data_IF_987625271508
#
_entry.id   IF_987625271508
#
_cell.length_a   1.000
_cell.length_b   1.000
_cell.length_c   1.000
_cell.angle_alpha   90.00
_cell.angle_beta   90.00
_cell.angle_gamma   90.00
#
_symmetry.space_group_name_H-M   'P 1'
#
loop_
_entity.id
_entity.type
_entity.pdbx_description
1 polymer ?
#
# COMPACT_ATOMS: atom_id res chain seq x y z
N UNK A 1 -32.02 -5.56 -68.39
CA UNK A 1 -34.10 -5.50 -67.69
C UNK A 1 -34.05 -6.57 -66.80
N UNK A 2 -35.19 -6.21 -65.62
CA UNK A 2 -35.14 -6.75 -64.62
C UNK A 2 -36.05 -8.18 -65.32
N UNK A 3 -35.73 -9.58 -65.04
CA UNK A 3 -36.51 -10.94 -65.43
C UNK A 3 -37.78 -10.92 -65.05
N UNK A 4 -38.41 -10.22 -63.30
CA UNK A 4 -39.22 -10.13 -63.22
C UNK A 4 -40.57 -8.98 -63.74
N UNK A 5 -39.94 -7.90 -64.38
CA UNK A 5 -40.56 -6.97 -65.03
C UNK A 5 -41.45 -7.76 -66.32
N UNK A 6 -40.50 -8.50 -67.24
CA UNK A 6 -40.40 -9.32 -68.57
C UNK A 6 -41.44 -10.58 -68.23
N UNK A 7 -41.08 -10.95 -67.18
CA UNK A 7 -42.14 -12.54 -66.30
C UNK A 7 -43.66 -11.91 -66.17
N UNK A 8 -43.94 -10.35 -65.51
CA UNK A 8 -45.13 -9.52 -65.46
C UNK A 8 -45.55 -9.14 -67.10
N UNK A 9 -44.84 -8.91 -68.20
CA UNK A 9 -45.23 -8.52 -69.15
C UNK A 9 -45.97 -9.52 -70.03
N UNK A 10 -44.57 -10.76 -69.74
CA UNK A 10 -45.04 -12.19 -70.34
C UNK A 10 -46.48 -12.54 -69.67
N UNK A 11 -47.28 -12.65 -68.24
CA UNK A 11 -48.09 -12.70 -67.97
C UNK A 11 -49.42 -12.39 -68.22
N UNK A 12 -49.13 -11.05 -68.40
CA UNK A 12 -50.08 -9.64 -68.87
C UNK A 12 -50.51 -10.04 -70.06
N UNK A 13 -49.53 -10.20 -71.44
CA UNK A 13 -49.88 -10.61 -72.62
C UNK A 13 -50.27 -11.64 -72.64
N UNK A 14 -49.71 -12.74 -72.17
CA UNK A 14 -50.22 -14.27 -72.21
C UNK A 14 -51.63 -14.63 -71.20
N UNK A 15 -52.43 -13.84 -70.55
CA UNK A 15 -53.56 -14.21 -69.31
C UNK A 15 -54.12 -13.21 -69.12
N UNK A 16 -54.20 -11.84 -69.03
CA UNK A 16 -54.76 -10.43 -68.48
C UNK A 16 -54.90 -10.11 -69.89
N UNK A 17 -54.48 -9.77 -70.69
CA UNK A 17 -55.16 -9.01 -72.22
C UNK A 17 -56.10 -9.76 -73.06
N UNK A 18 -55.83 -11.14 -73.62
CA UNK A 18 -56.71 -12.01 -74.08
C UNK A 18 -57.88 -12.17 -74.04
N UNK A 19 -58.78 -11.85 -74.49
CA UNK A 19 -60.68 -12.03 -74.59
C UNK A 19 -60.97 -13.59 -74.66
N UNK A 20 -61.63 -13.89 -73.63
CA UNK A 20 -62.25 -15.40 -74.37
C UNK A 20 -63.72 -14.99 -75.34
N UNK A 21 -63.74 -16.59 -76.73
CA UNK A 21 -64.84 -15.83 -77.66
C UNK A 21 -65.30 -17.55 -77.13
N UNK A 22 -65.25 -18.85 -77.44
CA UNK A 22 -65.94 -19.64 -77.30
C UNK A 22 -65.23 -21.14 -77.25
N UNK A 23 -65.67 -21.62 -76.48
CA UNK A 23 -64.68 -22.62 -75.46
C UNK A 23 -63.39 -22.34 -75.11
N UNK A 24 -62.49 -22.86 -75.60
CA UNK A 24 -60.85 -22.72 -75.34
C UNK A 24 -60.27 -21.70 -76.48
N UNK A 25 -60.90 -21.17 -77.22
CA UNK A 25 -60.41 -19.85 -78.21
C UNK A 25 -60.46 -18.94 -77.59
N UNK A 26 -59.42 -18.15 -77.39
CA UNK A 26 -59.26 -16.78 -76.55
C UNK A 26 -58.70 -15.66 -78.18
N UNK A 27 -58.94 -14.83 -78.07
CA UNK A 27 -58.70 -13.32 -79.07
C UNK A 27 -57.50 -12.93 -78.80
N UNK A 28 -56.89 -11.87 -79.40
CA UNK A 28 -55.78 -10.84 -79.27
C UNK A 28 -54.85 -11.30 -78.10
N UNK A 29 -54.38 -12.75 -78.36
CA UNK A 29 -53.16 -12.98 -78.68
C UNK A 29 -51.88 -13.33 -79.60
N UNK A 30 -51.19 -12.22 -79.28
CA UNK A 30 -49.82 -11.79 -80.03
C UNK A 30 -49.09 -13.44 -79.81
N UNK A 31 -49.10 -14.02 -80.69
CA UNK A 31 -47.68 -15.09 -80.32
C UNK A 31 -46.30 -14.36 -80.50
N UNK A 32 -46.35 -13.24 -81.85
CA UNK A 32 -44.76 -13.41 -81.94
C UNK A 32 -45.10 -12.17 -80.46
N UNK A 33 -45.22 -11.25 -80.06
CA UNK A 33 -44.80 -10.55 -78.84
C UNK A 33 -44.65 -11.34 -77.92
N UNK A 34 -45.24 -12.48 -77.45
CA UNK A 34 -45.16 -13.79 -76.71
C UNK A 34 -43.46 -14.10 -76.87
N UNK A 35 -43.26 -14.69 -78.18
CA UNK A 35 -41.95 -15.03 -78.32
C UNK A 35 -41.01 -14.40 -77.97
N UNK A 36 -41.12 -13.00 -78.73
CA UNK A 36 -39.79 -11.67 -78.03
C UNK A 36 -40.15 -11.87 -76.79
N UNK A 37 -41.06 -11.66 -75.85
CA UNK A 37 -40.65 -11.55 -74.64
C UNK A 37 -40.16 -13.01 -74.10
N UNK A 38 -40.56 -13.93 -74.39
CA UNK A 38 -39.42 -15.26 -73.99
C UNK A 38 -38.31 -15.10 -74.16
N UNK A 39 -38.16 -14.81 -75.83
CA UNK A 39 -36.33 -14.70 -75.65
C UNK A 39 -35.88 -14.11 -75.27
N UNK A 40 -36.44 -12.79 -74.55
CA UNK A 40 -35.57 -11.64 -74.03
C UNK A 40 -35.24 -12.10 -72.24
N UNK A 41 -36.45 -13.05 -71.77
CA UNK A 41 -36.05 -13.62 -70.70
C UNK A 41 -34.75 -14.48 -70.34
N UNK A 42 -35.32 -15.40 -71.72
CA UNK A 42 -34.17 -16.64 -72.03
C UNK A 42 -32.50 -15.92 -72.39
N UNK A 43 -32.77 -15.07 -72.73
CA UNK A 43 -31.24 -14.13 -72.95
C UNK A 43 -30.83 -13.56 -71.23
N UNK A 44 -31.87 -12.97 -70.55
CA UNK A 44 -31.44 -12.55 -69.49
C UNK A 44 -31.38 -12.94 -68.72
N UNK A 45 -32.06 -14.25 -67.97
CA UNK A 45 -32.30 -15.31 -67.10
C UNK A 45 -31.20 -15.81 -66.55
N UNK A 46 -29.75 -15.90 -67.23
CA UNK A 46 -28.44 -16.73 -67.45
C UNK A 46 -27.92 -15.60 -66.50
N UNK A 47 -27.71 -14.22 -66.72
CA UNK A 47 -26.43 -13.55 -66.28
C UNK A 47 -27.70 -13.02 -64.60
N UNK A 48 -28.81 -12.83 -65.07
CA UNK A 48 -29.37 -12.77 -63.39
C UNK A 48 -28.65 -13.38 -62.61
N UNK A 49 -29.13 -14.64 -62.77
CA UNK A 49 -28.80 -16.21 -61.83
C UNK A 49 -27.00 -16.26 -61.69
N UNK A 50 -26.48 -15.79 -62.64
CA UNK A 50 -24.83 -15.84 -62.69
C UNK A 50 -24.32 -14.70 -61.55
N UNK A 51 -25.46 -13.32 -61.52
CA UNK A 51 -25.07 -12.29 -60.32
C UNK A 51 -25.55 -12.41 -58.94
N UNK A 52 -26.75 -13.42 -59.07
CA UNK A 52 -27.02 -14.01 -57.66
C UNK A 52 -26.27 -14.72 -57.36
N UNK A 53 -25.74 -15.99 -57.78
CA UNK A 53 -24.80 -16.52 -57.73
C UNK A 53 -23.40 -15.94 -56.78
N UNK A 54 -22.99 -14.87 -57.90
CA UNK A 54 -22.03 -13.96 -57.42
C UNK A 54 -21.73 -12.98 -55.65
N UNK A 55 -23.32 -12.96 -55.71
CA UNK A 55 -23.73 -11.69 -54.80
C UNK A 55 -23.93 -12.75 -53.26
N UNK A 56 -24.20 -14.20 -53.70
CA UNK A 56 -24.06 -15.02 -52.49
C UNK A 56 -22.89 -15.83 -52.29
N UNK A 57 -21.94 -15.83 -53.07
CA UNK A 57 -20.98 -16.15 -53.04
C UNK A 57 -19.59 -15.04 -51.98
N UNK A 58 -20.17 -13.48 -52.73
CA UNK A 58 -19.31 -12.64 -51.95
C UNK A 58 -19.82 -12.64 -50.08
N UNK A 59 -21.18 -12.59 -50.32
CA UNK A 59 -21.74 -12.30 -48.98
C UNK A 59 -21.11 -13.34 -48.21
N UNK A 60 -20.82 -15.10 -48.63
CA UNK A 60 -20.26 -15.81 -47.54
C UNK A 60 -18.79 -15.70 -47.46
N UNK A 61 -18.25 -15.45 -48.33
CA UNK A 61 -17.28 -14.68 -48.21
C UNK A 61 -16.55 -13.67 -46.92
N UNK A 62 -17.62 -12.97 -46.77
CA UNK A 62 -17.55 -11.45 -46.22
C UNK A 62 -17.77 -12.01 -44.74
N UNK A 63 -18.92 -13.03 -44.73
CA UNK A 63 -19.47 -13.73 -43.75
C UNK A 63 -18.14 -14.11 -42.55
N UNK A 64 -17.76 -14.94 -43.56
CA UNK A 64 -16.49 -16.19 -42.83
C UNK A 64 -15.67 -14.98 -42.77
N UNK A 65 -15.09 -14.05 -43.47
CA UNK A 65 -13.76 -13.13 -42.71
C UNK A 65 -14.33 -12.04 -41.52
N UNK A 66 -15.80 -11.46 -41.78
CA UNK A 66 -16.19 -11.54 -40.27
C UNK A 66 -16.22 -12.54 -38.66
N UNK A 67 -16.08 -13.25 -39.01
CA UNK A 67 -16.41 -14.75 -38.43
C UNK A 67 -14.72 -14.81 -37.88
N UNK A 68 -13.98 -14.80 -38.55
CA UNK A 68 -12.52 -14.82 -38.30
C UNK A 68 -11.73 -13.66 -37.60
N UNK A 69 -12.12 -12.37 -37.46
CA UNK A 69 -11.99 -10.95 -37.51
C UNK A 69 -12.71 -11.16 -36.22
N UNK A 70 -13.41 -11.34 -36.05
CA UNK A 70 -14.06 -11.16 -34.55
C UNK A 70 -13.65 -11.93 -33.51
N UNK A 71 -12.90 -13.20 -33.75
CA UNK A 71 -12.70 -14.67 -33.33
C UNK A 71 -11.02 -14.06 -32.76
N UNK A 72 -10.68 -13.34 -33.49
CA UNK A 72 -9.02 -12.55 -33.27
C UNK A 72 -9.64 -11.78 -32.86
N UNK A 73 -10.30 -10.76 -32.70
CA UNK A 73 -10.20 -9.65 -31.65
C UNK A 73 -11.10 -10.11 -30.46
N UNK A 74 -11.49 -11.26 -30.32
CA UNK A 74 -12.03 -11.58 -28.79
C UNK A 74 -10.84 -12.89 -28.00
N UNK A 75 -10.19 -12.93 -29.06
CA UNK A 75 -8.58 -13.92 -28.65
C UNK A 75 -7.91 -12.78 -27.93
N UNK A 76 -7.82 -12.36 -28.98
CA UNK A 76 -6.41 -10.72 -28.88
C UNK A 76 -6.89 -9.97 -26.75
N UNK A 77 -8.37 -9.85 -27.24
CA UNK A 77 -8.66 -9.19 -25.71
C UNK A 77 -9.15 -9.63 -24.49
N UNK A 78 -8.72 -11.33 -24.70
CA UNK A 78 -8.71 -12.02 -23.84
C UNK A 78 -7.43 -12.42 -23.27
N UNK A 79 -6.46 -12.56 -24.30
CA UNK A 79 -4.87 -12.29 -23.68
C UNK A 79 -4.51 -11.25 -23.07
N UNK A 80 -4.84 -10.14 -23.59
CA UNK A 80 -4.64 -8.88 -22.89
C UNK A 80 -5.43 -8.80 -21.54
N UNK A 81 -6.90 -9.53 -21.06
CA UNK A 81 -7.13 -9.48 -20.14
C UNK A 81 -6.39 -9.98 -19.05
N UNK A 82 -5.82 -11.50 -19.59
CA UNK A 82 -5.24 -12.27 -18.66
C UNK A 82 -4.06 -11.58 -18.08
N UNK A 83 -3.07 -11.07 -19.24
CA UNK A 83 -2.01 -10.07 -19.02
C UNK A 83 -1.96 -8.84 -18.31
N UNK A 84 -3.33 -8.27 -18.02
CA UNK A 84 -3.89 -7.38 -16.97
C UNK A 84 -3.78 -8.19 -15.16
N UNK A 85 -4.55 -8.91 -15.73
CA UNK A 85 -4.55 -9.60 -14.37
C UNK A 85 -3.71 -9.98 -13.65
N UNK A 86 -2.30 -10.75 -14.48
CA UNK A 86 -1.31 -11.37 -14.09
C UNK A 86 -0.49 -10.24 -13.46
N UNK A 87 -0.55 -9.01 -14.18
CA UNK A 87 0.24 -8.07 -13.96
C UNK A 87 -0.30 -7.11 -12.65
N UNK A 88 -1.53 -7.51 -12.14
CA UNK A 88 -1.92 -6.72 -11.25
C UNK A 88 -2.08 -8.07 -9.94
N UNK A 89 -2.03 -9.00 -10.12
CA UNK A 89 -1.59 -10.37 -8.86
C UNK A 89 -0.17 -9.81 -8.95
N UNK A 90 0.59 -9.60 -9.80
CA UNK A 90 2.49 -9.12 -9.09
C UNK A 90 2.34 -8.85 -8.87
N UNK A 91 1.43 -7.54 -8.82
CA UNK A 91 1.97 -5.81 -8.02
C UNK A 91 1.46 -6.24 -6.44
N UNK A 92 0.05 -6.91 -6.93
CA UNK A 92 -0.60 -6.94 -5.26
C UNK A 92 0.11 -7.95 -4.20
N UNK A 93 1.12 -8.69 -4.68
CA UNK A 93 1.74 -9.65 -4.24
C UNK A 93 2.84 -9.11 -3.92
N UNK A 94 3.71 -7.83 -4.54
CA UNK A 94 4.86 -7.29 -4.00
C UNK A 94 4.50 -6.18 -3.33
N UNK A 95 3.34 -5.50 -3.06
CA UNK A 95 2.71 -4.60 -2.31
C UNK A 95 2.05 -5.05 -1.01
N UNK A 96 2.44 -6.60 -0.68
CA UNK A 96 1.73 -7.32 0.14
C UNK A 96 3.07 -7.56 1.20
N UNK A 97 4.32 -7.81 0.14
CA UNK A 97 5.22 -8.71 0.52
C UNK A 97 5.81 -7.47 1.18
N UNK A 98 6.37 -6.23 0.69
CA UNK A 98 6.69 -4.72 1.11
C UNK A 98 5.91 -4.18 2.43
N UNK A 99 5.02 -4.43 2.50
CA UNK A 99 3.93 -3.84 3.91
C UNK A 99 4.10 -5.18 4.82
N UNK A 100 4.51 -5.92 4.80
CA UNK A 100 5.00 -7.58 5.45
C UNK A 100 5.97 -7.11 6.08
N UNK A 101 7.16 -6.69 4.95
CA UNK A 101 8.48 -6.19 5.68
C UNK A 101 8.30 -4.87 6.55
N UNK A 102 7.99 -4.14 6.29
CA UNK A 102 7.47 -2.51 6.76
C UNK A 102 7.05 -2.84 7.93
N UNK A 103 5.56 -3.85 8.27
CA UNK A 103 5.03 -3.76 9.75
C UNK A 103 6.17 -4.51 10.60
N UNK A 104 7.02 -5.37 10.13
CA UNK A 104 7.63 -6.04 10.79
C UNK A 104 8.79 -5.29 11.85
N UNK A 105 9.41 -4.42 10.06
CA UNK A 105 10.50 -3.15 10.84
C UNK A 105 9.67 -2.39 11.96
N UNK A 106 8.25 -2.04 12.20
CA UNK A 106 7.73 -1.35 13.02
C UNK A 106 7.19 -1.66 14.34
N UNK A 107 7.40 -2.47 14.04
CA UNK A 107 7.23 -3.66 15.25
C UNK A 107 8.45 -3.62 16.24
N UNK A 108 9.19 -4.00 15.34
CA UNK A 108 10.84 -4.44 15.95
C UNK A 108 11.36 -2.88 16.42
N UNK A 109 11.31 -1.71 15.91
CA UNK A 109 11.56 -0.21 16.24
C UNK A 109 10.56 -0.06 17.75
N UNK A 110 9.25 -0.63 17.72
CA UNK A 110 8.21 -0.05 18.52
C UNK A 110 8.88 -0.88 19.96
N UNK A 111 9.31 -2.63 19.51
CA UNK A 111 9.02 -2.93 21.07
C UNK A 111 10.85 -2.21 21.65
N UNK A 112 11.66 -1.82 20.54
CA UNK A 112 12.91 -1.35 21.02
C UNK A 112 12.53 0.10 21.67
N UNK A 113 11.62 0.76 21.15
CA UNK A 113 11.54 1.84 22.05
C UNK A 113 11.10 1.96 23.12
N UNK A 114 9.88 0.72 23.29
CA UNK A 114 9.01 0.26 24.81
C UNK A 114 10.06 -0.51 25.39
N UNK A 115 11.28 -1.12 25.46
CA UNK A 115 12.67 -1.41 26.14
C UNK A 115 13.19 -0.61 26.98
N UNK A 116 13.90 0.42 25.62
CA UNK A 116 14.91 1.73 25.61
C UNK A 116 13.87 2.49 26.78
N UNK A 117 12.45 3.01 26.61
CA UNK A 117 12.24 3.53 27.68
C UNK A 117 12.22 3.05 29.04
N UNK A 118 11.74 1.77 29.17
CA UNK A 118 11.91 0.95 30.37
C UNK A 118 13.55 0.93 30.89
N UNK A 119 14.53 0.89 30.60
CA UNK A 119 15.97 0.72 30.98
C UNK A 119 16.11 2.52 30.76
N UNK A 120 15.67 3.98 30.64
CA UNK A 120 15.98 4.66 30.71
C UNK A 120 14.82 5.22 32.31
N UNK A 121 13.86 4.82 32.47
CA UNK A 121 13.02 4.93 33.74
C UNK A 121 13.96 4.35 34.81
N UNK A 122 14.39 3.28 34.45
CA UNK A 122 15.15 2.37 35.71
C UNK A 122 16.66 2.79 36.10
N UNK A 123 17.28 3.68 35.04
CA UNK A 123 18.10 4.20 35.39
C UNK A 123 18.50 5.43 35.86
N UNK A 124 17.41 5.99 35.37
CA UNK A 124 16.65 7.14 36.27
C UNK A 124 16.44 7.02 37.39
N UNK A 125 16.02 5.96 37.96
CA UNK A 125 15.59 5.65 39.09
C UNK A 125 16.65 5.11 40.01
N UNK A 126 17.70 4.63 39.69
CA UNK A 126 18.77 4.47 40.15
C UNK A 126 19.61 5.17 40.49
N UNK A 127 20.07 6.36 39.46
CA UNK A 127 20.51 8.07 39.51
C UNK A 127 20.10 8.26 40.79
N UNK A 128 19.02 8.34 40.67
CA UNK A 128 18.25 9.26 42.10
C UNK A 128 18.18 8.77 42.94
N UNK A 129 18.00 7.03 43.49
CA UNK A 129 18.86 6.76 44.44
C UNK A 129 20.10 6.98 44.75
N UNK A 130 21.31 6.66 44.15
CA UNK A 130 22.46 6.95 44.10
C UNK A 130 22.73 8.43 44.91
N UNK A 131 22.08 9.51 44.23
CA UNK A 131 21.88 10.88 44.19
C UNK A 131 21.58 11.25 45.82
N UNK A 132 20.59 10.64 46.32
CA UNK A 132 20.06 10.66 47.61
C UNK A 132 21.21 9.80 48.70
N UNK A 133 21.24 8.73 48.42
CA UNK A 133 22.47 8.16 49.34
C UNK A 133 23.82 9.33 49.45
N UNK A 134 24.38 9.23 48.33
CA UNK A 134 25.63 10.17 48.14
C UNK A 134 25.25 12.05 49.24
N UNK A 135 24.14 12.28 49.37
CA UNK A 135 23.88 13.24 49.64
C UNK A 135 23.85 13.26 51.60
N UNK A 136 23.22 11.92 51.57
CA UNK A 136 23.34 11.23 53.14
C UNK A 136 24.38 10.86 53.76
N UNK A 137 25.30 10.48 53.12
CA UNK A 137 26.82 10.31 53.47
C UNK A 137 27.71 11.44 53.44
N UNK A 138 27.24 12.31 52.72
CA UNK A 138 28.34 13.15 52.61
C UNK A 138 27.63 14.48 54.03
N UNK A 139 26.24 14.65 54.07
CA UNK A 139 25.85 15.13 55.31
C UNK A 139 26.17 14.43 56.36
N UNK A 140 26.03 13.18 56.72
CA UNK A 140 26.87 12.31 57.52
C UNK A 140 28.69 12.26 58.04
N UNK A 141 29.03 12.70 56.64
CA UNK A 141 30.72 13.15 56.79
C UNK A 141 31.10 14.77 57.37
N UNK A 142 30.20 15.62 57.08
CA UNK A 142 30.05 16.78 57.32
C UNK A 142 29.82 17.03 58.88
N UNK A 143 28.98 16.49 59.48
CA UNK A 143 28.41 15.90 60.50
C UNK A 143 29.65 15.64 61.51
N UNK A 144 30.07 14.55 60.89
CA UNK A 144 31.37 13.94 61.87
C UNK A 144 32.68 14.58 62.05
N UNK A 145 32.75 14.87 60.96
CA UNK A 145 34.04 16.30 60.61
C UNK A 145 33.65 17.38 61.76
N UNK A 146 32.21 18.41 61.61
CA UNK A 146 32.07 19.45 62.90
C UNK A 146 32.04 18.62 64.08
N UNK A 147 31.83 17.85 64.66
CA UNK A 147 31.61 16.86 65.98
C UNK A 147 33.41 16.99 66.34
N UNK A 148 34.35 16.51 65.32
CA UNK A 148 35.66 16.02 65.35
C UNK A 148 36.13 18.11 65.63
N UNK A 149 35.72 18.83 64.69
CA UNK A 149 36.33 20.04 64.98
C UNK A 149 35.80 20.71 66.52
N UNK A 150 34.30 20.53 67.52
CA UNK A 150 33.66 20.78 68.44
C UNK A 150 34.60 19.86 69.77
N UNK A 151 35.23 18.80 69.40
CA UNK A 151 36.10 18.13 70.74
C UNK A 151 37.59 18.55 70.43
N UNK A 152 38.34 19.24 69.48
CA UNK A 152 39.34 19.90 69.43
C UNK A 152 39.12 21.08 70.37
N UNK A 153 38.04 21.73 69.60
CA UNK A 153 37.63 23.31 70.16
C UNK A 153 37.08 23.25 71.96
N UNK A 154 36.73 22.07 71.94
CA UNK A 154 36.26 21.90 73.68
C UNK A 154 37.83 21.54 74.71
N UNK A 155 38.47 21.01 73.87
CA UNK A 155 39.64 20.51 74.80
C UNK A 155 41.06 22.21 74.61
N UNK A 156 40.92 22.52 73.43
CA UNK A 156 41.38 23.89 73.82
C UNK A 156 41.20 25.17 74.70
N UNK A 157 39.49 24.98 74.34
CA UNK A 157 38.74 25.73 76.09
C UNK A 157 39.43 25.34 77.12
N UNK A 158 39.28 23.89 77.81
CA UNK A 158 39.74 23.54 78.66
C UNK A 158 40.85 23.73 79.00
N UNK A 159 41.95 23.50 78.23
CA UNK A 159 43.04 24.13 78.43
C UNK A 159 43.68 25.60 78.46
N UNK A 160 42.77 26.78 77.84
CA UNK A 160 43.03 28.08 78.04
C UNK A 160 42.11 28.56 79.33
N UNK A 161 41.46 26.92 80.07
CA UNK A 161 40.73 27.70 81.66
C UNK A 161 41.45 26.88 82.47
N UNK A 162 42.06 26.07 82.16
CA UNK A 162 43.00 25.72 83.07
C UNK A 162 44.30 26.67 83.43
N UNK A 163 44.86 27.24 82.10
CA UNK A 163 45.80 28.35 81.95
C UNK A 163 45.80 29.38 83.07
N UNK A 164 44.41 30.18 82.70
CA UNK A 164 43.99 31.14 83.18
C UNK A 164 43.33 30.80 85.18
N UNK A 165 43.36 29.37 85.45
CA UNK A 165 42.98 29.43 86.72
C UNK A 165 44.58 29.51 87.34
N UNK A 166 45.39 28.70 86.54
CA UNK A 166 47.21 28.70 87.17
C UNK A 166 47.67 30.21 87.36
N UNK A 167 47.36 31.08 86.45
CA UNK A 167 47.28 32.42 86.69
C UNK A 167 46.56 33.43 87.61
N UNK A 168 45.74 32.90 88.41
CA UNK A 168 44.53 33.50 88.72
C UNK A 168 44.63 32.55 90.76
N UNK A 169 45.98 31.57 90.58
CA UNK A 169 46.36 31.19 91.91
C UNK A 169 47.10 32.42 92.50
N UNK A 170 46.67 33.24 94.03
CA UNK A 170 47.44 33.77 94.18
C UNK A 170 49.03 33.24 94.79
N UNK A 171 50.17 33.68 94.57
CA UNK A 171 51.71 33.06 94.64
C UNK A 171 51.93 33.11 96.22
N UNK A 172 51.64 31.71 96.71
CA UNK A 172 52.08 31.02 97.66
C UNK A 172 53.91 30.60 97.63
N UNK A 173 54.23 31.70 97.85
CA UNK A 173 56.12 31.62 98.10
C UNK A 173 56.27 30.26 99.10
N UNK A 174 56.83 29.39 98.67
CA UNK A 174 57.51 28.34 99.22
C UNK A 174 58.68 28.76 99.65
N UNK A 175 58.87 28.99 101.18
CA UNK A 175 60.12 29.51 101.74
C UNK A 175 59.89 27.81 102.48
N UNK A 176 61.38 27.13 101.66
CA UNK A 176 62.20 26.12 102.04
C UNK A 176 63.23 26.28 102.85
N UNK A 177 62.86 26.80 104.13
CA UNK A 177 63.97 26.09 105.59
C UNK A 177 64.32 25.10 104.95
N UNK A 178 65.69 24.60 104.62
CA UNK A 178 66.55 23.84 105.18
C UNK A 178 67.50 23.78 106.24
N UNK A 179 67.25 23.66 107.47
CA UNK A 179 67.89 23.41 108.75
C UNK A 179 68.15 22.11 108.45
N UNK A 180 70.03 22.18 108.76
CA UNK A 180 70.12 20.90 109.81
C UNK A 180 71.91 20.99 109.77
N UNK A 181 72.01 21.31 111.07
CA UNK A 181 73.06 20.47 111.73
C UNK A 181 74.84 20.59 111.74
N UNK A 182 75.13 21.34 112.68
CA UNK A 182 76.71 21.48 113.09
C UNK A 182 77.64 19.87 113.03
N UNK A 183 79.16 19.78 113.25
CA UNK A 183 79.98 19.40 113.99
C UNK A 183 80.85 19.64 112.73
N UNK A 184 82.46 19.79 112.92
CA UNK A 184 83.28 20.32 113.87
C UNK A 184 83.87 21.54 113.66
#
# INVERSE_FOLDING_TARGET
MDVLRLLDELYLLSIERPRPLIGKLTYGLDKDEIAQVISKIRGSLPNELKSARAKLQDSERIAEQAGEEAKSIVEASRREAESIIEAANAERERIIQEAGIQQQRMIAESEILRLTKSQCDEIRSSADRDAKQVRREADQYALDLLNAVENVMSKAIANVEKGKHELTKPDQAVIQTRDRIRVN
#
